data_IF_034328569488
#
_entry.id   IF_034328569488
#
_cell.length_a   1.000
_cell.length_b   1.000
_cell.length_c   1.000
_cell.angle_alpha   90.00
_cell.angle_beta   90.00
_cell.angle_gamma   90.00
#
_symmetry.space_group_name_H-M   'P 1'
#
loop_
_entity.id
_entity.type
_entity.pdbx_description
1 polymer ?
#
# COMPACT_ATOMS: atom_id res chain seq x y z
N UNK A 1 17.17 43.40 66.90
CA UNK A 1 17.02 43.00 68.17
C UNK A 1 16.35 41.93 68.25
N UNK A 2 16.91 41.24 68.50
CA UNK A 2 15.92 39.16 68.35
C UNK A 2 14.44 39.26 68.80
N UNK A 3 14.24 38.34 67.25
CA UNK A 3 13.12 37.41 67.69
C UNK A 3 13.01 36.01 66.82
N UNK A 4 13.46 34.90 67.27
CA UNK A 4 13.43 33.98 66.61
C UNK A 4 11.87 33.56 65.99
N UNK A 5 11.70 32.81 65.08
CA UNK A 5 10.71 31.16 64.94
C UNK A 5 11.41 30.75 63.69
N UNK A 6 11.19 28.92 64.12
CA UNK A 6 11.77 28.13 63.13
C UNK A 6 10.39 27.92 63.10
N UNK A 7 9.89 27.64 62.17
CA UNK A 7 8.73 26.21 61.41
C UNK A 7 8.82 25.62 60.26
N UNK A 8 9.54 24.37 60.34
CA UNK A 8 10.16 23.38 59.77
C UNK A 8 8.58 22.45 59.49
N UNK A 9 8.56 22.33 58.02
CA UNK A 9 7.33 21.85 57.12
C UNK A 9 7.14 21.13 56.33
N UNK A 10 7.16 20.16 55.49
CA UNK A 10 7.88 19.18 55.31
C UNK A 10 8.24 19.12 53.35
N UNK A 11 9.12 18.42 53.30
CA UNK A 11 9.99 18.06 51.92
C UNK A 11 9.12 17.57 51.53
N UNK A 12 8.44 17.95 50.59
CA UNK A 12 7.77 16.61 49.54
C UNK A 12 8.89 15.32 48.88
N UNK A 13 8.91 14.64 49.42
CA UNK A 13 9.92 13.33 49.03
C UNK A 13 8.43 12.34 48.25
N UNK A 14 8.23 12.71 47.23
CA UNK A 14 7.48 11.91 46.31
C UNK A 14 8.03 12.52 44.80
N UNK A 15 8.04 11.48 44.41
CA UNK A 15 7.80 11.04 42.55
C UNK A 15 8.17 12.05 41.72
N UNK A 16 9.57 12.33 41.66
CA UNK A 16 9.63 11.97 39.88
C UNK A 16 9.63 10.79 39.25
N UNK A 17 8.21 11.25 38.83
CA UNK A 17 8.00 10.29 38.09
C UNK A 17 8.17 10.45 36.54
N UNK A 18 8.81 9.63 36.40
CA UNK A 18 9.75 9.86 34.91
C UNK A 18 8.65 9.83 33.79
N UNK A 19 8.46 11.30 33.30
CA UNK A 19 8.19 11.17 32.05
C UNK A 19 8.60 11.12 31.04
N UNK A 20 9.67 9.47 31.02
CA UNK A 20 10.26 9.61 29.97
C UNK A 20 9.62 8.05 29.53
N UNK A 21 8.85 8.10 29.06
CA UNK A 21 8.18 6.78 28.41
C UNK A 21 7.25 7.01 27.34
N UNK A 22 7.16 7.94 26.47
CA UNK A 22 6.83 8.70 25.20
C UNK A 22 7.16 8.47 24.23
N UNK A 23 8.40 7.98 24.10
CA UNK A 23 9.39 7.72 22.65
C UNK A 23 8.88 6.79 22.00
N UNK A 24 7.41 6.01 22.25
CA UNK A 24 6.98 4.65 21.60
C UNK A 24 6.16 5.15 19.90
N UNK A 25 5.99 6.71 19.73
CA UNK A 25 5.14 6.76 18.57
C UNK A 25 6.39 6.97 17.60
N UNK A 26 7.38 6.59 17.25
CA UNK A 26 8.01 6.80 16.17
C UNK A 26 7.94 5.91 15.19
N UNK A 27 6.74 6.38 14.26
CA UNK A 27 6.34 5.90 12.83
C UNK A 27 7.23 4.88 12.97
N UNK A 28 7.31 3.25 12.66
CA UNK A 28 8.31 3.03 12.35
C UNK A 28 8.81 2.46 10.79
N UNK A 29 9.42 2.69 10.23
CA UNK A 29 9.51 2.92 8.29
C UNK A 29 10.50 1.80 8.51
N UNK A 30 10.06 1.31 7.05
CA UNK A 30 11.33 0.68 6.40
C UNK A 30 11.64 1.04 5.10
N UNK A 31 12.71 0.60 4.46
CA UNK A 31 13.57 1.10 3.30
C UNK A 31 12.62 -0.08 2.22
N UNK A 32 12.11 0.49 1.43
CA UNK A 32 11.71 -0.39 -0.02
C UNK A 32 11.80 0.34 -1.42
N UNK A 33 11.69 -0.08 -2.44
CA UNK A 33 12.10 0.37 -3.72
C UNK A 33 10.67 0.03 -4.71
N UNK A 34 10.54 1.33 -5.15
CA UNK A 34 9.37 1.32 -6.54
C UNK A 34 10.03 1.00 -7.82
N UNK A 35 10.09 0.07 -9.03
CA UNK A 35 10.25 0.11 -10.01
C UNK A 35 9.24 -0.15 -11.12
N UNK A 36 9.48 0.49 -12.38
CA UNK A 36 8.54 0.07 -13.45
C UNK A 36 8.98 -0.94 -14.13
N UNK A 37 10.35 -0.75 -14.46
CA UNK A 37 11.29 -1.67 -15.26
C UNK A 37 12.03 -3.28 -14.25
N UNK A 38 12.30 -3.71 -14.62
CA UNK A 38 13.48 -4.70 -14.66
C UNK A 38 14.80 -3.71 -14.51
N UNK A 39 14.99 -3.59 -15.28
CA UNK A 39 16.27 -2.53 -15.55
C UNK A 39 16.15 -1.52 -14.62
N UNK A 40 15.68 -0.47 -14.11
CA UNK A 40 15.38 -0.02 -13.31
C UNK A 40 15.52 0.10 -12.11
N UNK A 41 15.21 -1.68 -11.15
CA UNK A 41 15.92 -2.72 -10.88
C UNK A 41 17.31 -2.69 -10.46
N UNK A 42 18.02 -3.68 -11.27
CA UNK A 42 18.95 -4.01 -12.09
C UNK A 42 19.76 -2.33 -11.35
N UNK A 43 19.80 -1.13 -12.40
CA UNK A 43 20.15 0.08 -12.09
C UNK A 43 20.61 0.57 -10.66
N UNK A 44 19.29 0.28 -9.89
CA UNK A 44 19.00 0.23 -9.07
C UNK A 44 20.32 0.04 -7.88
N UNK A 45 21.18 -1.02 -8.11
CA UNK A 45 21.97 -2.15 -7.64
C UNK A 45 21.17 -3.12 -7.20
N UNK A 46 19.91 -3.45 -7.63
CA UNK A 46 19.49 -4.99 -6.73
C UNK A 46 20.42 -5.75 -8.09
N UNK A 47 20.67 -6.77 -7.40
CA UNK A 47 20.99 -8.32 -8.21
C UNK A 47 19.67 -8.58 -8.78
N UNK A 48 20.11 -9.40 -10.04
CA UNK A 48 18.96 -9.83 -11.16
C UNK A 48 18.12 -10.75 -10.79
N UNK A 49 18.60 -11.60 -10.43
CA UNK A 49 17.49 -12.60 -9.60
C UNK A 49 16.53 -12.15 -8.49
N UNK A 50 17.19 -10.96 -7.22
CA UNK A 50 16.17 -10.21 -6.42
C UNK A 50 14.71 -9.69 -7.63
N UNK A 51 15.53 -8.84 -8.25
CA UNK A 51 14.54 -7.76 -9.13
C UNK A 51 13.42 -9.42 -10.22
N UNK A 52 14.29 -10.36 -10.82
CA UNK A 52 13.29 -11.34 -11.36
C UNK A 52 12.47 -11.67 -10.49
N UNK A 53 12.62 -12.32 -9.62
CA UNK A 53 11.49 -12.84 -8.19
C UNK A 53 10.87 -11.91 -7.58
N UNK A 54 11.07 -10.22 -7.63
CA UNK A 54 10.46 -9.53 -7.04
C UNK A 54 9.00 -8.57 -7.79
N UNK A 55 9.39 -8.99 -9.31
CA UNK A 55 8.78 -9.00 -10.68
C UNK A 55 7.33 -9.77 -10.61
N UNK A 56 8.32 -11.34 -11.00
CA UNK A 56 7.31 -12.12 -11.29
C UNK A 56 6.41 -12.47 -9.41
N UNK A 57 6.39 -12.49 -8.18
CA UNK A 57 6.21 -11.97 -7.53
C UNK A 57 4.83 -10.91 -7.98
N UNK A 58 4.90 -9.82 -7.64
CA UNK A 58 4.17 -9.17 -8.14
C UNK A 58 3.28 -8.70 -8.91
N UNK A 59 3.54 -10.04 -10.30
CA UNK A 59 2.34 -10.24 -11.30
C UNK A 59 1.19 -11.23 -10.97
N UNK A 60 2.14 -12.47 -10.08
CA UNK A 60 1.28 -13.35 -9.64
C UNK A 60 0.67 -12.80 -8.41
N UNK A 61 0.89 -11.90 -7.95
CA UNK A 61 0.08 -10.88 -6.98
C UNK A 61 -0.98 -10.53 -7.62
N UNK A 62 -0.91 -9.55 -8.46
CA UNK A 62 -1.33 -8.85 -9.71
C UNK A 62 -2.39 -9.60 -9.77
N UNK A 63 -2.31 -10.59 -11.07
CA UNK A 63 -3.43 -11.40 -11.38
C UNK A 63 -4.35 -12.06 -10.19
N UNK A 64 -4.00 -12.28 -9.25
CA UNK A 64 -5.04 -12.56 -8.10
C UNK A 64 -5.92 -11.75 -7.35
N UNK A 65 -5.27 -10.68 -6.95
CA UNK A 65 -5.57 -9.25 -5.81
C UNK A 65 -5.77 -8.09 -6.70
N UNK A 66 -5.85 -8.12 -8.14
CA UNK A 66 -6.05 -6.44 -8.70
C UNK A 66 -7.12 -6.08 -8.20
N UNK A 67 -7.70 -4.88 -8.42
CA UNK A 67 -8.85 -4.28 -8.07
C UNK A 67 -9.71 -4.43 -9.35
N UNK A 68 -10.90 -4.90 -8.63
CA UNK A 68 -11.46 -5.33 -10.15
C UNK A 68 -13.29 -4.06 -10.41
N UNK A 69 -13.14 -3.93 -11.54
CA UNK A 69 -14.37 -2.89 -12.20
C UNK A 69 -15.29 -3.55 -12.67
N UNK A 70 -16.37 -3.29 -12.89
CA UNK A 70 -18.12 -3.76 -13.68
C UNK A 70 -17.81 -3.46 -14.82
N UNK A 71 -16.76 -2.52 -15.44
CA UNK A 71 -16.72 -2.31 -16.66
C UNK A 71 -15.53 -1.27 -17.08
N UNK A 72 -14.80 -1.26 -17.93
CA UNK A 72 -13.33 -0.61 -18.25
C UNK A 72 -14.03 0.87 -18.61
N UNK A 73 -15.03 1.08 -18.76
CA UNK A 73 -15.35 3.16 -18.59
C UNK A 73 -14.87 3.32 -16.98
N UNK A 74 -15.55 2.28 -16.15
CA UNK A 74 -15.34 2.41 -15.00
C UNK A 74 -14.09 2.40 -14.37
N UNK A 75 -13.04 1.97 -14.60
CA UNK A 75 -11.63 1.62 -14.44
C UNK A 75 -10.83 2.26 -14.78
N UNK A 76 -11.05 2.78 -16.30
CA UNK A 76 -10.16 3.82 -17.20
C UNK A 76 -10.54 5.49 -16.23
N UNK A 77 -12.01 5.49 -15.70
CA UNK A 77 -12.15 6.22 -14.96
C UNK A 77 -11.02 6.80 -13.68
N UNK A 78 -10.73 5.81 -13.33
CA UNK A 78 -9.68 5.70 -12.26
C UNK A 78 -8.55 6.09 -12.26
N UNK A 79 -8.00 5.10 -13.62
CA UNK A 79 -6.85 4.55 -13.69
C UNK A 79 -6.28 5.45 -14.79
N UNK A 80 -6.90 6.15 -15.88
CA UNK A 80 -6.95 6.46 -17.32
C UNK A 80 -7.22 5.65 -18.18
N UNK A 81 -7.35 6.65 -19.14
CA UNK A 81 -7.91 5.46 -20.74
C UNK A 81 -6.45 4.76 -21.03
N UNK A 82 -6.90 3.65 -21.53
CA UNK A 82 -5.63 2.34 -22.24
C UNK A 82 -5.16 1.94 -20.65
N UNK A 83 -5.36 2.04 -19.40
CA UNK A 83 -4.96 1.72 -18.62
C UNK A 83 -5.50 0.51 -17.30
N UNK A 84 -6.47 0.38 -18.04
CA UNK A 84 -7.36 -1.05 -17.98
C UNK A 84 -7.32 -2.25 -18.80
N UNK A 85 -7.09 -3.37 -17.94
CA UNK A 85 -6.92 -4.40 -18.68
C UNK A 85 -8.18 -5.43 -18.60
N UNK A 86 -8.83 -6.62 -19.49
CA UNK A 86 -9.57 -7.42 -19.76
C UNK A 86 -8.92 -8.57 -18.53
N UNK A 87 -9.66 -8.95 -17.82
CA UNK A 87 -9.02 -10.80 -17.03
C UNK A 87 -9.30 -12.09 -18.25
N UNK A 88 -9.64 -11.70 -19.88
CA UNK A 88 -9.42 -12.84 -20.74
C UNK A 88 -8.22 -12.86 -21.57
N UNK A 89 -7.81 -12.07 -21.11
CA UNK A 89 -6.02 -11.83 -21.75
C UNK A 89 -4.92 -12.50 -20.65
N UNK A 90 -5.55 -12.95 -19.08
CA UNK A 90 -5.17 -13.96 -18.19
C UNK A 90 -5.67 -15.34 -18.01
N UNK A 91 -6.33 -15.52 -18.97
CA UNK A 91 -7.06 -17.07 -18.75
C UNK A 91 -6.13 -18.07 -19.19
N UNK A 92 -5.32 -18.56 -17.96
CA UNK A 92 -5.26 -19.81 -17.91
C UNK A 92 -5.95 -20.32 -16.03
N UNK A 93 -7.26 -20.80 -15.91
CA UNK A 93 -7.57 -21.52 -15.11
C UNK A 93 -7.44 -20.95 -13.63
N UNK A 94 -8.71 -19.93 -12.91
CA UNK A 94 -9.11 -20.23 -11.80
C UNK A 94 -10.35 -19.91 -11.68
N UNK A 95 -11.58 -20.30 -12.08
CA UNK A 95 -12.47 -19.64 -11.94
C UNK A 95 -12.97 -20.27 -10.28
N UNK A 96 -12.73 -19.49 -9.21
CA UNK A 96 -13.23 -19.86 -7.40
C UNK A 96 -14.13 -18.68 -7.93
N UNK A 97 -15.53 -19.01 -7.97
CA UNK A 97 -16.52 -17.94 -7.63
C UNK A 97 -18.02 -18.59 -8.46
N UNK A 98 -17.98 -19.99 -8.92
CA UNK A 98 -18.86 -20.71 -9.33
C UNK A 98 -20.18 -20.38 -8.48
N UNK A 99 -20.76 -19.23 -8.92
CA UNK A 99 -22.64 -19.02 -8.15
C UNK A 99 -23.38 -19.56 -9.32
N UNK A 100 -24.26 -20.30 -8.71
CA UNK A 100 -25.03 -21.21 -9.66
C UNK A 100 -25.75 -20.32 -10.82
N UNK A 101 -25.99 -19.18 -10.99
CA UNK A 101 -26.86 -18.09 -11.71
C UNK A 101 -26.22 -17.52 -12.83
N UNK A 102 -25.62 -17.81 -14.13
CA UNK A 102 -24.82 -17.36 -14.92
C UNK A 102 -25.14 -15.84 -15.40
N UNK A 103 -23.98 -15.35 -15.26
CA UNK A 103 -23.23 -13.87 -16.08
C UNK A 103 -22.09 -14.07 -15.60
N UNK A 104 -20.89 -14.51 -16.84
CA UNK A 104 -19.32 -14.21 -16.64
C UNK A 104 -19.63 -12.56 -16.52
N UNK A 105 -19.29 -12.32 -14.85
CA UNK A 105 -18.67 -10.80 -14.95
C UNK A 105 -17.43 -10.45 -15.52
N UNK A 106 -17.17 -10.13 -16.58
CA UNK A 106 -16.18 -9.36 -17.48
C UNK A 106 -15.83 -8.02 -16.58
N UNK A 107 -14.77 -8.75 -15.56
CA UNK A 107 -14.23 -7.74 -14.47
C UNK A 107 -12.88 -7.38 -15.02
N UNK A 108 -12.85 -5.96 -15.64
CA UNK A 108 -12.01 -5.04 -15.67
C UNK A 108 -10.48 -5.11 -14.46
N UNK A 109 -9.22 -5.29 -15.25
CA UNK A 109 -8.51 -4.75 -13.91
C UNK A 109 -7.05 -3.85 -14.32
N UNK A 110 -6.87 -3.03 -13.47
CA UNK A 110 -5.75 -1.72 -13.76
C UNK A 110 -4.54 -2.51 -14.07
N UNK A 111 -4.03 -2.06 -14.87
CA UNK A 111 -2.62 -2.32 -15.34
C UNK A 111 -1.85 -2.32 -14.19
N UNK A 112 -0.90 -3.28 -14.07
CA UNK A 112 0.38 -2.84 -12.91
C UNK A 112 1.00 -1.64 -13.25
N UNK A 113 1.37 -0.34 -12.10
CA UNK A 113 2.21 0.70 -13.17
C UNK A 113 3.65 0.37 -12.70
N UNK A 114 3.65 -0.34 -11.51
CA UNK A 114 4.59 -0.79 -11.22
C UNK A 114 5.21 -1.62 -9.87
N UNK A 115 6.44 -2.04 -9.07
CA UNK A 115 6.65 -3.31 -8.39
C UNK A 115 7.29 -2.59 -7.10
N UNK A 116 6.51 -3.06 -5.83
CA UNK A 116 7.39 -2.68 -4.92
C UNK A 116 8.19 -3.89 -4.67
N UNK A 117 9.73 -3.29 -4.38
CA UNK A 117 10.87 -4.75 -3.52
C UNK A 117 10.75 -3.51 -2.19
N UNK A 118 10.19 -4.84 -1.19
CA UNK A 118 10.29 -4.40 0.54
C UNK A 118 11.38 -5.28 0.90
N UNK A 119 11.55 -5.30 1.77
CA UNK A 119 12.43 -5.90 2.73
C UNK A 119 11.87 -7.58 3.09
N UNK A 120 10.30 -7.46 2.98
CA UNK A 120 9.58 -8.47 3.66
C UNK A 120 8.93 -9.41 2.40
N UNK A 121 8.24 -8.35 1.04
CA UNK A 121 7.83 -8.98 0.29
C UNK A 121 8.04 -8.00 -1.24
N UNK A 122 7.39 -8.46 -2.22
CA UNK A 122 7.43 -8.13 -3.16
C UNK A 122 5.56 -7.71 -3.73
N UNK A 123 5.04 -6.51 -3.88
CA UNK A 123 3.72 -6.33 -4.32
C UNK A 123 3.53 -5.31 -5.61
N UNK A 124 2.38 -5.50 -6.31
CA UNK A 124 2.02 -5.18 -7.40
C UNK A 124 1.45 -3.39 -6.54
N UNK A 125 1.91 -2.58 -7.82
CA UNK A 125 1.68 -0.72 -7.60
C UNK A 125 0.52 -0.42 -8.41
N UNK A 126 -0.16 0.54 -7.71
CA UNK A 126 -1.30 1.36 -9.50
C UNK A 126 -1.34 2.38 -9.28
N UNK A 127 -1.37 3.14 -10.19
CA UNK A 127 -1.61 4.64 -9.58
C UNK A 127 -2.92 5.13 -10.73
N UNK A 128 -3.76 6.01 -9.64
CA UNK A 128 -5.36 6.53 -10.18
C UNK A 128 -4.75 7.81 -10.92
N UNK A 129 -5.80 8.14 -11.90
CA UNK A 129 -5.45 9.29 -13.02
C UNK A 129 -6.75 9.92 -12.68
N UNK A 130 -5.76 11.21 -12.34
CA UNK A 130 -7.04 12.15 -11.88
C UNK A 130 -6.57 13.56 -12.33
N UNK A 131 -7.28 14.94 -12.68
CA UNK A 131 -7.29 15.77 -13.29
C UNK A 131 -5.76 16.05 -14.35
N UNK A 132 -5.97 15.21 -14.73
CA UNK A 132 -4.79 14.71 -16.29
C UNK A 132 -3.53 14.47 -15.66
N UNK A 133 -3.19 14.41 -14.55
CA UNK A 133 -2.20 13.71 -14.23
C UNK A 133 -2.37 12.16 -13.05
N UNK A 134 -1.61 11.25 -13.28
CA UNK A 134 -1.08 10.21 -12.28
C UNK A 134 -0.79 10.61 -10.83
N UNK A 135 -1.28 9.98 -10.11
CA UNK A 135 -0.78 10.29 -8.56
C UNK A 135 0.16 9.28 -7.85
N UNK A 136 -0.19 9.06 -6.99
CA UNK A 136 1.04 7.87 -6.41
C UNK A 136 0.81 6.42 -6.91
N UNK A 137 2.13 5.70 -6.19
CA UNK A 137 2.03 4.34 -6.49
C UNK A 137 1.10 4.21 -5.42
N UNK A 138 0.58 3.30 -5.54
CA UNK A 138 -0.80 2.73 -4.30
C UNK A 138 -0.52 1.49 -4.65
N UNK A 139 -0.86 0.22 -3.17
CA UNK A 139 -1.26 -0.54 -3.24
C UNK A 139 -2.10 -1.58 -3.89
N UNK A 140 -3.01 -2.98 -3.90
CA UNK A 140 -4.24 -2.83 -4.09
C UNK A 140 -5.62 -2.60 -3.14
N UNK A 141 -4.83 -2.33 -2.02
CA UNK A 141 -5.86 -1.54 -0.68
C UNK A 141 -5.57 0.22 -1.10
N UNK A 142 -5.30 0.67 -1.49
CA UNK A 142 -4.98 1.82 -2.03
C UNK A 142 -4.11 2.82 -1.09
N UNK A 143 -3.17 2.02 -0.63
CA UNK A 143 -2.05 2.63 0.61
C UNK A 143 -1.59 3.31 -0.13
N UNK A 144 -0.91 4.47 -0.05
CA UNK A 144 0.44 5.16 -1.02
C UNK A 144 1.38 4.61 -0.35
N UNK A 145 2.57 4.43 -1.66
CA UNK A 145 3.90 3.84 -1.20
C UNK A 145 4.89 5.08 -1.85
N UNK A 146 4.68 6.41 -3.37
CA UNK A 146 5.31 6.59 -3.48
C UNK A 146 4.87 7.18 -4.39
N UNK A 147 5.30 8.67 -4.95
CA UNK A 147 5.29 9.53 -5.86
C UNK A 147 6.00 9.68 -7.03
N UNK A 148 7.46 8.97 -6.88
CA UNK A 148 8.40 8.57 -8.07
C UNK A 148 8.96 7.00 -7.67
N UNK A 149 9.19 6.79 -9.09
CA UNK A 149 10.33 5.23 -8.65
C UNK A 149 11.65 5.60 -8.12
N UNK A 150 11.91 4.11 -7.31
CA UNK A 150 13.33 4.47 -6.52
C UNK A 150 13.13 4.04 -5.12
N UNK A 151 14.31 4.61 -4.09
CA UNK A 151 14.45 4.14 -2.92
C UNK A 151 13.61 4.84 -2.38
N UNK A 152 12.38 4.46 -1.27
CA UNK A 152 11.88 5.25 -0.16
C UNK A 152 12.12 4.66 1.13
N UNK A 153 11.14 5.43 1.88
CA UNK A 153 10.86 5.24 3.06
C UNK A 153 9.64 5.05 3.01
N UNK A 154 9.02 4.11 3.51
CA UNK A 154 7.68 3.55 4.14
C UNK A 154 7.09 3.11 5.10
N UNK A 155 5.74 3.58 5.18
CA UNK A 155 5.45 3.19 6.85
C UNK A 155 5.40 1.56 7.27
N UNK A 156 5.51 0.96 8.03
CA UNK A 156 5.81 -0.37 8.49
C UNK A 156 4.82 -1.56 8.05
N UNK A 157 3.55 -0.80 7.63
CA UNK A 157 2.13 -1.26 8.05
C UNK A 157 2.02 -1.80 6.56
N UNK A 158 2.23 -0.13 5.19
CA UNK A 158 2.75 -0.18 4.00
C UNK A 158 3.76 -1.83 3.25
N UNK A 159 4.84 -1.69 4.07
CA UNK A 159 5.95 -2.46 3.86
C UNK A 159 5.34 -4.68 4.20
N UNK A 160 4.64 -4.40 4.74
CA UNK A 160 4.47 -5.56 5.87
C UNK A 160 2.96 -6.43 5.35
N UNK A 161 2.01 -5.29 5.05
CA UNK A 161 0.77 -5.88 4.51
C UNK A 161 1.00 -6.18 2.80
N UNK A 162 0.50 -7.62 3.17
CA UNK A 162 -0.05 -8.60 1.92
C UNK A 162 -1.10 -8.34 1.26
N UNK A 163 -0.80 -8.35 -0.22
CA UNK A 163 -1.85 -7.91 -1.12
C UNK A 163 -3.04 -9.30 -0.60
N UNK A 164 -4.34 -8.44 -0.92
CA UNK A 164 -5.57 -9.25 -0.43
C UNK A 164 -6.61 -8.96 -1.48
N UNK A 165 -7.21 -9.69 -1.94
CA UNK A 165 -8.72 -10.14 -3.06
C UNK A 165 -9.22 -9.56 -2.50
N UNK A 166 -9.63 -8.66 -2.86
CA UNK A 166 -11.15 -7.46 -2.53
C UNK A 166 -12.25 -8.39 -3.41
N UNK A 167 -13.38 -8.91 -2.29
CA UNK A 167 -14.58 -9.71 -2.53
C UNK A 167 -15.80 -8.49 -3.85
N UNK A 168 -15.36 -7.62 -3.40
CA UNK A 168 -15.91 -5.77 -3.75
C UNK A 168 -15.81 -5.80 -5.14
N UNK A 169 -16.51 -5.49 -5.96
CA UNK A 169 -16.06 -5.03 -7.56
C UNK A 169 -16.71 -3.74 -7.38
N UNK A 170 -15.58 -2.71 -8.09
CA UNK A 170 -15.83 -0.97 -7.58
C UNK A 170 -16.43 -0.80 -8.67
N UNK A 171 -16.84 0.78 -8.38
CA UNK A 171 -17.91 1.33 -8.97
C UNK A 171 -16.68 2.39 -9.14
N UNK A 172 -16.73 3.33 -10.46
CA UNK A 172 -16.01 4.86 -10.15
C UNK A 172 -16.11 5.24 -8.77
N UNK A 173 -14.37 5.73 -8.48
CA UNK A 173 -14.47 6.28 -6.73
C UNK A 173 -14.24 5.70 -5.85
N UNK A 174 -13.95 4.13 -6.17
CA UNK A 174 -13.88 3.23 -5.29
C UNK A 174 -12.60 3.23 -4.75
N UNK A 175 -11.67 2.85 -5.48
CA UNK A 175 -10.31 2.50 -5.69
C UNK A 175 -9.35 4.10 -4.46
N UNK A 176 -9.55 5.00 -4.22
CA UNK A 176 -8.96 6.00 -3.76
C UNK A 176 -9.62 6.18 -2.29
N UNK A 177 -10.82 5.51 -2.13
CA UNK A 177 -11.71 5.78 -0.71
C UNK A 177 -11.13 4.50 0.23
N UNK A 178 -10.36 3.47 -0.51
CA UNK A 178 -9.88 2.44 0.46
C UNK A 178 -8.69 2.64 0.99
N UNK A 179 -8.29 3.83 0.93
CA UNK A 179 -6.84 4.60 2.34
C UNK A 179 -7.42 4.63 3.02
N UNK A 180 -9.24 5.10 3.26
CA UNK A 180 -9.72 5.51 4.51
C UNK A 180 -9.82 4.43 5.69
N UNK A 181 -9.84 2.73 5.34
CA UNK A 181 -10.85 2.11 6.04
C UNK A 181 -9.36 1.42 6.78
N UNK A 182 -8.31 1.77 7.02
CA UNK A 182 -6.99 1.29 8.22
C UNK A 182 -7.11 2.11 8.95
N UNK A 183 -7.62 3.39 9.17
CA UNK A 183 -7.91 4.01 10.26
C UNK A 183 -8.82 4.31 10.79
N UNK A 184 -9.00 3.45 11.45
CA UNK A 184 -10.41 3.09 12.62
C UNK A 184 -9.88 1.79 13.70
N UNK A 185 -9.25 2.33 14.91
CA UNK A 185 -9.09 2.26 15.89
C UNK A 185 -9.55 3.21 16.85
#
# INVERSE_FOLDING_TARGET
MLKRSRRVTPAILGSMMSLAALTACADATEEAAVFETMDQCINAGYSEPECKEGFAQAEADHQAVAPRFDSEADCEAEFGSGACESPDEYTTDTSTGSDSHGQVRHSYMPMMAGVMIGSALSQPLYRTYQNGAYGAYMTNRGMPVATKPGRQRISREVARTRPTRTTTTLKRGGFGSMSRSSVAS
#
